data_IF_643653218237
#
_entry.id   IF_643653218237
#
_cell.length_a   1.000
_cell.length_b   1.000
_cell.length_c   1.000
_cell.angle_alpha   90.00
_cell.angle_beta   90.00
_cell.angle_gamma   90.00
#
_symmetry.space_group_name_H-M   'P 1'
#
loop_
_entity.id
_entity.type
_entity.pdbx_description
1 polymer ?
#
# COMPACT_ATOMS: atom_id res chain seq x y z
N UNK A 1 2.52 -4.61 -2.91
CA UNK A 1 3.35 -4.49 -1.86
C UNK A 1 2.08 -4.04 -0.84
N UNK A 2 1.46 -5.43 -0.08
CA UNK A 2 1.11 -5.50 1.07
C UNK A 2 1.86 -5.37 2.92
N UNK A 3 1.30 -5.12 3.45
CA UNK A 3 2.42 -5.13 4.94
C UNK A 3 2.81 -5.96 5.16
N UNK A 4 1.82 -7.55 4.66
CA UNK A 4 2.23 -8.86 5.65
C UNK A 4 3.51 -9.42 4.56
N UNK A 5 3.58 -8.70 3.48
CA UNK A 5 4.40 -9.30 2.21
C UNK A 5 5.86 -8.93 3.06
N UNK A 6 5.72 -7.76 4.21
CA UNK A 6 7.12 -7.65 4.66
C UNK A 6 7.47 -8.43 6.03
N UNK A 7 8.21 -9.07 6.17
CA UNK A 7 8.80 -10.05 7.39
C UNK A 7 9.63 -8.76 8.05
N UNK A 8 9.92 -9.01 9.31
CA UNK A 8 10.60 -8.08 10.47
C UNK A 8 11.28 -9.38 11.54
N UNK A 9 12.72 -8.86 11.95
CA UNK A 9 13.50 -10.13 12.59
C UNK A 9 14.37 -8.08 13.76
N UNK A 10 13.72 -8.82 15.24
CA UNK A 10 14.20 -7.84 15.98
C UNK A 10 15.79 -8.32 16.33
N UNK A 11 16.52 -7.66 15.87
CA UNK A 11 17.92 -7.87 16.41
C UNK A 11 18.30 -7.15 17.66
N UNK A 12 18.41 -7.71 18.84
CA UNK A 12 18.46 -7.21 19.55
C UNK A 12 20.47 -7.02 19.64
N UNK A 13 20.60 -5.72 19.67
CA UNK A 13 22.40 -5.51 19.94
C UNK A 13 22.05 -4.74 21.48
N UNK A 14 23.48 -5.25 22.17
CA UNK A 14 23.50 -4.56 23.36
C UNK A 14 23.03 -2.91 23.63
N UNK A 15 21.68 -2.99 24.03
CA UNK A 15 21.03 -1.45 24.36
C UNK A 15 19.99 -0.75 23.20
N UNK A 16 20.17 -1.50 21.97
CA UNK A 16 19.62 -0.90 20.46
C UNK A 16 18.64 -1.51 19.80
N UNK A 17 17.90 -1.46 20.02
CA UNK A 17 16.61 -2.30 18.78
C UNK A 17 16.96 -2.13 17.55
N UNK A 18 17.51 -2.89 16.55
CA UNK A 18 17.54 -2.97 15.09
C UNK A 18 16.84 -3.98 15.06
N UNK A 19 16.02 -3.56 13.74
CA UNK A 19 15.40 -4.24 13.09
C UNK A 19 15.83 -4.31 11.42
N UNK A 20 15.85 -5.63 11.08
CA UNK A 20 15.71 -6.23 9.79
C UNK A 20 14.33 -6.57 9.19
N UNK A 21 14.51 -5.94 7.80
CA UNK A 21 13.35 -6.00 7.05
C UNK A 21 13.66 -7.09 6.18
N UNK A 22 12.20 -7.80 5.63
CA UNK A 22 12.50 -8.47 4.19
C UNK A 22 11.72 -8.50 3.38
N UNK A 23 11.26 -8.08 2.14
CA UNK A 23 10.09 -8.23 1.15
C UNK A 23 10.19 -9.97 0.72
N UNK A 24 8.79 -10.54 0.94
CA UNK A 24 8.41 -12.06 0.57
C UNK A 24 7.48 -11.17 -0.99
N UNK A 25 7.24 -12.46 -1.18
CA UNK A 25 6.07 -12.75 -2.75
C UNK A 25 6.55 -11.68 -3.64
N UNK A 26 7.55 -11.53 -3.70
CA UNK A 26 7.77 -11.05 -5.43
C UNK A 26 7.72 -11.60 -6.79
N UNK A 27 7.67 -12.72 -6.44
CA UNK A 27 7.04 -13.50 -7.70
C UNK A 27 6.37 -12.69 -9.37
N UNK A 28 5.67 -11.59 -8.82
CA UNK A 28 4.48 -10.62 -9.53
C UNK A 28 5.46 -9.60 -9.78
N UNK A 29 6.40 -9.08 -9.11
CA UNK A 29 7.40 -7.83 -9.12
C UNK A 29 7.57 -7.47 -10.81
N UNK A 30 7.52 -6.30 -11.08
CA UNK A 30 8.14 -5.96 -12.39
C UNK A 30 9.72 -5.44 -12.07
N UNK A 31 10.92 -5.36 -11.98
CA UNK A 31 11.83 -4.08 -11.72
C UNK A 31 12.27 -3.83 -13.17
N UNK A 32 12.38 -2.13 -13.19
CA UNK A 32 12.38 -1.20 -13.48
C UNK A 32 13.30 0.15 -13.40
N UNK A 33 14.18 0.12 -14.50
CA UNK A 33 15.10 1.29 -14.28
C UNK A 33 14.58 2.31 -13.12
N UNK A 34 13.78 2.82 -13.83
CA UNK A 34 13.28 4.23 -13.43
C UNK A 34 11.80 3.82 -13.09
N UNK A 35 11.00 4.30 -12.18
CA UNK A 35 9.94 4.47 -11.67
C UNK A 35 9.04 5.52 -11.76
N UNK A 36 8.26 6.24 -12.05
CA UNK A 36 7.54 7.35 -12.19
C UNK A 36 6.88 7.56 -10.61
N UNK A 37 6.97 8.90 -10.03
CA UNK A 37 6.15 9.32 -8.81
C UNK A 37 4.66 8.32 -8.59
N UNK A 38 3.96 8.43 -9.97
CA UNK A 38 2.56 7.91 -9.94
C UNK A 38 2.77 6.39 -9.96
N UNK A 39 4.06 5.72 -10.33
CA UNK A 39 3.98 4.03 -10.11
C UNK A 39 4.68 3.59 -9.00
N UNK A 40 5.06 4.83 -8.00
CA UNK A 40 6.00 4.37 -6.94
C UNK A 40 4.60 4.46 -6.23
N UNK A 41 3.73 5.84 -5.98
CA UNK A 41 2.58 5.93 -5.03
C UNK A 41 1.19 4.52 -5.51
N UNK A 42 1.34 4.22 -6.30
CA UNK A 42 0.58 3.21 -7.00
C UNK A 42 0.71 2.23 -6.15
N UNK A 43 2.17 1.55 -6.00
CA UNK A 43 2.37 0.68 -4.97
C UNK A 43 1.79 0.89 -3.72
N UNK A 44 2.30 2.07 -2.95
CA UNK A 44 2.72 2.30 -1.47
C UNK A 44 1.01 2.50 -1.42
N UNK A 45 0.05 2.67 -2.05
CA UNK A 45 -1.71 2.39 -1.41
C UNK A 45 -2.00 1.16 -1.63
N UNK A 46 -1.30 0.06 -1.91
CA UNK A 46 -1.51 -1.29 -1.15
C UNK A 46 -1.47 -1.75 0.24
N UNK A 47 -0.26 -1.03 0.90
CA UNK A 47 -0.06 -0.60 2.42
C UNK A 47 -1.02 -0.79 3.40
N UNK A 48 -1.35 -1.64 3.76
CA UNK A 48 -2.69 -2.21 4.73
C UNK A 48 -2.12 -1.52 6.30
N UNK A 49 -1.87 -0.40 6.24
CA UNK A 49 -1.79 0.70 7.45
C UNK A 49 -2.38 1.40 7.97
N UNK A 50 -2.58 1.83 9.05
CA UNK A 50 -3.35 2.98 9.83
C UNK A 50 -2.92 4.48 9.03
N UNK A 51 -3.91 5.42 8.87
CA UNK A 51 -3.39 6.30 7.80
C UNK A 51 -2.04 7.15 8.61
N UNK A 52 -2.16 7.47 10.24
CA UNK A 52 -0.77 7.96 10.78
C UNK A 52 0.55 7.07 10.22
N UNK A 53 0.73 5.96 10.36
CA UNK A 53 1.41 5.40 9.32
C UNK A 53 1.95 5.30 8.08
N UNK A 54 0.70 5.24 7.77
CA UNK A 54 1.24 5.92 6.00
C UNK A 54 1.55 6.91 5.31
N UNK A 55 1.01 7.74 6.29
CA UNK A 55 1.84 9.19 5.81
C UNK A 55 3.46 9.61 6.54
N UNK A 56 3.27 9.39 7.81
CA UNK A 56 4.50 8.57 8.24
C UNK A 56 5.68 7.92 7.15
N UNK A 57 5.34 6.78 6.54
CA UNK A 57 6.28 6.06 5.59
C UNK A 57 5.98 6.64 4.48
N UNK A 58 4.73 7.98 3.89
CA UNK A 58 5.02 8.38 2.74
C UNK A 58 6.21 10.09 3.16
N UNK A 59 5.80 10.15 4.10
CA UNK A 59 7.02 11.09 4.72
C UNK A 59 8.77 10.38 4.43
N UNK A 60 9.30 9.66 5.05
CA UNK A 60 10.00 9.07 5.19
C UNK A 60 10.94 8.70 3.22
N UNK A 61 9.49 8.58 2.53
CA UNK A 61 9.94 8.50 1.41
C UNK A 61 10.30 9.34 0.65
N UNK A 62 9.60 10.70 0.90
CA UNK A 62 9.99 11.65 0.28
C UNK A 62 11.27 12.39 0.77
N UNK A 63 11.38 11.98 1.89
CA UNK A 63 12.97 12.44 2.13
C UNK A 63 14.17 11.40 1.75
N UNK A 64 13.97 10.85 1.39
CA UNK A 64 14.92 9.72 0.86
C UNK A 64 14.92 9.71 -0.60
N UNK A 65 13.99 10.87 -1.38
CA UNK A 65 14.04 11.01 -2.57
C UNK A 65 14.28 12.21 -2.60
N UNK A 66 14.00 13.20 -1.39
CA UNK A 66 14.79 14.39 -1.36
C UNK A 66 13.95 14.96 -2.61
N UNK A 67 12.67 14.92 -2.40
CA UNK A 67 11.16 15.66 -2.98
C UNK A 67 10.31 16.53 -2.19
N UNK A 68 9.60 17.20 -2.89
CA UNK A 68 8.62 17.90 -1.99
C UNK A 68 7.65 16.93 -0.99
N UNK A 69 7.55 16.94 0.34
CA UNK A 69 7.17 15.73 1.12
C UNK A 69 5.35 16.15 1.33
N UNK A 70 5.40 17.42 1.43
CA UNK A 70 3.35 17.66 1.21
C UNK A 70 2.85 17.31 -0.12
N UNK A 71 3.64 17.66 -0.84
CA UNK A 71 3.33 16.80 -2.62
C UNK A 71 2.76 15.41 -2.71
N UNK A 72 3.99 14.82 -2.16
CA UNK A 72 4.10 13.07 -2.00
C UNK A 72 2.86 12.71 -1.44
N UNK A 73 2.66 13.27 -0.05
CA UNK A 73 1.69 12.83 1.28
C UNK A 73 -0.12 13.19 0.49
N UNK A 74 0.10 14.36 -0.22
CA UNK A 74 -1.51 14.39 -0.81
C UNK A 74 -1.43 13.66 -1.66
N UNK A 75 -0.33 13.43 -2.66
CA UNK A 75 -0.81 12.60 -4.13
C UNK A 75 -0.98 11.01 -3.52
N UNK A 76 -0.19 10.65 -2.53
CA UNK A 76 0.02 9.52 -2.21
C UNK A 76 -1.64 9.35 -0.97
N UNK A 77 -2.33 10.32 -0.19
CA UNK A 77 -3.42 9.62 -0.12
C UNK A 77 -4.64 9.81 -0.89
N UNK A 78 -4.27 10.49 -1.60
CA UNK A 78 -5.65 10.84 -2.93
C UNK A 78 -5.51 9.46 -3.91
N UNK A 79 -4.61 8.98 -3.74
CA UNK A 79 -4.05 7.38 -4.15
C UNK A 79 -4.81 6.51 -3.68
N UNK A 80 -4.54 6.49 -2.88
CA UNK A 80 -4.94 5.50 -1.54
C UNK A 80 -6.93 5.44 -1.30
N UNK A 81 -7.44 7.09 -1.60
CA UNK A 81 -8.34 7.07 -1.32
C UNK A 81 -9.41 6.47 -2.63
N UNK A 82 -8.94 6.88 -3.75
CA UNK A 82 -9.58 6.03 -4.76
C UNK A 82 -9.65 5.02 -5.07
N UNK A 83 -7.70 3.97 -4.78
CA UNK A 83 -8.06 2.84 -4.48
C UNK A 83 -8.92 1.82 -3.55
N UNK A 84 -9.23 2.44 -2.84
CA UNK A 84 -10.32 1.56 -1.18
C UNK A 84 -11.77 2.31 -1.83
N UNK A 85 -11.81 2.93 -2.56
CA UNK A 85 -13.13 3.50 -3.12
C UNK A 85 -13.77 2.61 -3.93
N UNK A 86 -12.91 2.39 -4.93
CA UNK A 86 -12.92 1.17 -6.03
C UNK A 86 -12.78 0.35 -5.75
N UNK A 87 -12.36 -0.58 -4.49
CA UNK A 87 -12.35 -1.72 -4.03
C UNK A 87 -14.07 -1.94 -3.26
N UNK A 88 -14.19 -0.87 -2.96
CA UNK A 88 -15.93 -0.81 -1.82
C UNK A 88 -16.65 -0.69 -2.77
N UNK A 89 -16.55 -0.45 -4.12
CA UNK A 89 -17.48 -0.31 -5.38
C UNK A 89 -17.76 -1.57 -5.99
N UNK A 90 -16.12 -2.32 -6.26
CA UNK A 90 -16.26 -3.45 -6.67
C UNK A 90 -16.91 -4.75 -6.01
N UNK A 91 -16.87 -4.69 -4.36
CA UNK A 91 -17.49 -5.47 -3.64
C UNK A 91 -18.75 -5.11 -3.68
N UNK A 92 -19.54 -3.99 -3.78
CA UNK A 92 -21.04 -3.77 -3.73
C UNK A 92 -21.60 -4.27 -4.91
N UNK A 93 -20.51 -3.83 -5.96
CA UNK A 93 -21.61 -4.33 -7.35
C UNK A 93 -21.59 -6.09 -7.17
N UNK A 94 -20.50 -6.44 -6.72
CA UNK A 94 -20.10 -8.05 -6.56
C UNK A 94 -21.82 -8.50 -5.65
N UNK A 95 -21.99 -7.78 -4.69
CA UNK A 95 -22.88 -8.48 -3.44
C UNK A 95 -24.15 -8.01 -4.70
N UNK A 96 -24.64 -7.27 -5.12
CA UNK A 96 -25.86 -6.80 -5.78
C UNK A 96 -25.87 -8.05 -6.70
N UNK A 97 -25.08 -7.81 -7.75
CA UNK A 97 -25.27 -9.38 -9.16
C UNK A 97 -25.07 -11.17 -8.08
N UNK A 98 -24.72 -10.92 -7.31
CA UNK A 98 -24.62 -12.14 -6.94
C UNK A 98 -26.48 -12.51 -6.05
N UNK A 99 -26.70 -11.30 -5.16
CA UNK A 99 -28.09 -11.14 -4.82
C UNK A 99 -29.43 -11.10 -5.93
N UNK A 100 -28.99 -10.96 -7.01
CA UNK A 100 -30.26 -10.53 -8.34
C UNK A 100 -29.72 -12.23 -8.76
N UNK A 101 -28.70 -13.00 -8.51
CA UNK A 101 -28.67 -14.11 -9.19
C UNK A 101 -29.22 -15.19 -8.11
N UNK A 102 -29.15 -15.05 -7.24
CA UNK A 102 -30.24 -16.19 -5.96
C UNK A 102 -31.77 -15.76 -6.45
N UNK A 103 -32.21 -14.41 -6.24
CA UNK A 103 -33.53 -14.09 -6.56
C UNK A 103 -33.87 -14.92 -8.44
N UNK A 104 -32.90 -14.90 -9.54
CA UNK A 104 -33.67 -15.47 -10.58
C UNK A 104 -33.23 -16.83 -10.77
N UNK A 105 -33.15 -18.29 -9.01
CA UNK A 105 -32.98 -19.40 -9.66
C UNK A 105 -34.20 -19.39 -8.38
N UNK A 106 -34.67 -18.85 -7.61
CA UNK A 106 -36.22 -19.35 -6.76
C UNK A 106 -37.40 -19.11 -7.13
#
# INVERSE_FOLDING_TARGET
MNIENILYKNERMNGGGRYRFQVIDTNRMQIRRCLSMHWRLRNMRRLSCRTPAYLYILHCYAELLRTNTDEVQLKGVVCRLIFEWRRHTKRKIKSIFRRNKHLLKS
#
